data_IF_054320774913
#
_entry.id   IF_054320774913
#
_cell.length_a   1.000
_cell.length_b   1.000
_cell.length_c   1.000
_cell.angle_alpha   90.00
_cell.angle_beta   90.00
_cell.angle_gamma   90.00
#
_symmetry.space_group_name_H-M   'P 1'
#
loop_
_entity.id
_entity.type
_entity.pdbx_description
1 polymer ?
#
# COMPACT_ATOMS: atom_id res chain seq x y z
N UNK A 1 11.00 -9.64 8.11
CA UNK A 1 10.35 -10.23 7.68
C UNK A 1 10.93 -11.21 7.06
N UNK A 2 10.47 -12.32 7.04
CA UNK A 2 10.76 -13.13 5.98
C UNK A 2 9.72 -13.62 5.15
N UNK A 3 9.93 -14.14 3.90
CA UNK A 3 9.65 -14.45 2.67
C UNK A 3 7.66 -14.79 3.11
N UNK A 4 7.73 -16.03 3.93
CA UNK A 4 6.35 -16.38 4.65
C UNK A 4 5.67 -15.63 5.11
N UNK A 5 5.63 -14.94 5.99
CA UNK A 5 5.16 -14.08 6.60
C UNK A 5 4.81 -13.08 5.27
N UNK A 6 5.36 -12.09 4.92
CA UNK A 6 5.14 -11.60 3.11
C UNK A 6 4.20 -11.54 2.65
N UNK A 7 4.25 -12.89 2.22
CA UNK A 7 3.07 -14.11 1.40
C UNK A 7 2.01 -13.80 2.14
N UNK A 8 1.85 -14.27 3.21
CA UNK A 8 0.58 -14.42 4.08
C UNK A 8 0.25 -13.05 4.36
N UNK A 9 1.19 -11.57 4.54
CA UNK A 9 0.84 -10.69 4.66
C UNK A 9 -0.24 -10.05 2.93
N UNK A 10 0.53 -10.69 1.97
CA UNK A 10 0.41 -10.33 0.53
C UNK A 10 -1.40 -10.61 0.36
N UNK A 11 -1.30 -11.90 0.90
CA UNK A 11 -3.36 -12.64 0.71
C UNK A 11 -3.90 -11.62 1.79
N UNK A 12 -3.61 -11.44 2.73
CA UNK A 12 -4.49 -10.98 3.45
C UNK A 12 -5.15 -9.41 2.78
N UNK A 13 -4.23 -8.78 2.68
CA UNK A 13 -4.24 -7.63 1.97
C UNK A 13 -5.43 -7.77 0.52
N UNK A 14 -4.89 -8.62 -0.42
CA UNK A 14 -5.87 -9.13 -1.55
C UNK A 14 -7.03 -9.61 -0.94
N UNK A 15 -7.35 -10.45 -0.18
CA UNK A 15 -8.68 -10.60 0.51
C UNK A 15 -9.04 -9.55 0.91
N UNK A 16 -8.57 -8.45 1.67
CA UNK A 16 -9.45 -7.27 1.92
C UNK A 16 -10.21 -6.77 0.75
N UNK A 17 -8.85 -6.10 0.03
CA UNK A 17 -9.13 -5.57 -1.03
C UNK A 17 -10.49 -6.37 -1.95
N UNK A 18 -10.54 -7.62 -2.77
CA UNK A 18 -11.42 -8.04 -3.13
C UNK A 18 -12.46 -8.34 -2.59
N UNK A 19 -12.82 -8.24 -1.28
CA UNK A 19 -13.86 -7.94 -0.64
C UNK A 19 -14.76 -6.58 -0.39
N UNK A 20 -13.79 -5.56 -0.63
CA UNK A 20 -14.01 -3.96 -1.46
C UNK A 20 -14.47 -3.61 -2.60
N UNK A 21 -14.56 -4.84 -3.08
CA UNK A 21 -14.93 -5.07 -4.52
C UNK A 21 -13.60 -4.52 -5.82
N UNK A 22 -12.43 -4.62 -5.20
CA UNK A 22 -11.40 -4.34 -6.51
C UNK A 22 -10.85 -5.99 -7.49
N UNK A 23 -11.38 -6.04 -8.18
CA UNK A 23 -10.72 -7.24 -9.11
C UNK A 23 -9.27 -6.84 -9.57
N UNK A 24 -8.27 -8.17 -9.46
CA UNK A 24 -7.46 -7.95 -9.79
C UNK A 24 -7.47 -8.71 -11.47
N UNK A 25 -6.38 -8.36 -12.12
CA UNK A 25 -5.50 -9.14 -13.07
C UNK A 25 -6.62 -9.04 -14.72
N UNK A 26 -7.31 -7.89 -14.78
CA UNK A 26 -7.95 -7.05 -15.54
C UNK A 26 -7.01 -6.10 -16.14
N UNK A 27 -7.19 -5.76 -17.46
CA UNK A 27 -6.44 -4.71 -18.02
C UNK A 27 -6.54 -2.97 -17.36
N UNK A 28 -7.06 -2.60 -16.65
CA UNK A 28 -7.23 -1.38 -16.11
C UNK A 28 -5.61 -0.77 -15.21
N UNK A 29 -4.92 -0.33 -15.90
CA UNK A 29 -3.44 -0.04 -15.11
C UNK A 29 -3.77 0.55 -13.78
N UNK A 30 -4.03 0.01 -12.71
CA UNK A 30 -4.40 0.22 -11.39
C UNK A 30 -3.41 -0.76 -10.76
N UNK A 31 -2.29 0.19 -10.26
CA UNK A 31 -1.06 -0.79 -9.90
C UNK A 31 -1.34 -0.21 -8.12
N UNK A 32 -2.03 -1.54 -6.79
CA UNK A 32 -1.84 -1.18 -5.50
C UNK A 32 -0.06 -1.60 -4.98
N UNK A 33 0.32 -0.82 -4.32
CA UNK A 33 2.01 -1.03 -4.16
C UNK A 33 1.59 -0.92 -1.99
N UNK A 34 2.55 -2.08 -1.70
CA UNK A 34 3.08 -1.67 -0.46
C UNK A 34 4.32 -1.43 -0.37
N UNK A 35 5.03 -0.71 0.03
CA UNK A 35 6.66 -0.85 0.24
C UNK A 35 6.75 -0.91 1.98
N UNK A 36 7.72 -1.67 2.24
CA UNK A 36 7.98 -1.69 3.82
C UNK A 36 9.52 -1.56 3.73
N UNK A 37 10.07 -0.51 4.37
CA UNK A 37 11.60 -0.54 4.53
C UNK A 37 11.58 -0.46 6.53
N UNK A 38 13.13 -0.88 6.55
CA UNK A 38 13.46 -0.94 8.17
C UNK A 38 14.88 -1.11 8.10
N UNK A 39 15.74 -0.18 9.00
CA UNK A 39 16.88 0.02 9.46
C UNK A 39 16.90 -0.12 11.16
N UNK A 40 18.23 -0.77 11.49
CA UNK A 40 18.60 -1.31 12.41
C UNK A 40 19.21 0.13 12.96
N UNK A 41 18.98 0.85 13.82
CA UNK A 41 19.74 1.95 14.67
C UNK A 41 20.04 1.58 15.89
N UNK A 42 21.44 1.23 16.04
CA UNK A 42 21.61 0.30 17.49
C UNK A 42 20.83 -0.37 17.81
N UNK A 43 19.95 -0.75 19.11
CA UNK A 43 19.06 -1.70 19.67
C UNK A 43 17.96 -1.92 19.27
N UNK A 44 16.89 -0.73 18.37
CA UNK A 44 15.95 -0.14 17.90
C UNK A 44 16.15 -0.39 16.66
N UNK A 45 14.79 -1.44 15.56
CA UNK A 45 14.49 -1.16 14.14
C UNK A 45 13.17 -0.37 13.93
N UNK A 46 13.67 0.96 13.25
CA UNK A 46 12.70 1.88 12.87
C UNK A 46 12.01 1.42 11.62
N UNK A 47 10.75 1.47 11.51
CA UNK A 47 9.92 1.06 10.20
C UNK A 47 9.41 2.26 9.40
N UNK A 48 9.35 1.96 7.89
CA UNK A 48 8.94 3.03 7.16
C UNK A 48 7.90 2.05 5.96
N UNK A 49 6.75 2.17 6.63
CA UNK A 49 5.13 1.52 5.67
C UNK A 49 5.24 2.62 4.88
N UNK A 50 4.42 2.09 3.75
CA UNK A 50 4.10 2.94 2.61
C UNK A 50 3.33 2.12 1.56
N UNK A 51 1.46 2.83 1.38
CA UNK A 51 0.14 2.12 0.69
C UNK A 51 0.32 3.43 -0.32
N UNK A 52 0.21 2.84 -1.33
CA UNK A 52 0.00 3.74 -2.45
C UNK A 52 -0.87 3.05 -3.62
N UNK A 53 -1.74 3.94 -4.25
CA UNK A 53 -2.45 3.21 -5.63
C UNK A 53 -2.01 4.18 -6.52
N UNK A 54 -1.61 3.84 -8.06
CA UNK A 54 -1.03 4.51 -8.76
C UNK A 54 -1.65 3.59 -10.00
N UNK A 55 -1.77 4.33 -11.36
CA UNK A 55 -2.39 4.16 -12.51
C UNK A 55 -1.21 4.78 -13.72
N UNK A 56 -1.79 4.23 -14.72
CA UNK A 56 -0.94 5.05 -16.07
C UNK A 56 -2.23 5.91 -16.23
N UNK A 57 -1.71 7.64 -16.70
CA UNK A 57 -2.73 8.37 -17.17
C UNK A 57 -1.76 9.21 -18.23
N UNK A 58 -2.78 9.98 -18.79
CA UNK A 58 -2.06 10.55 -20.24
C UNK A 58 -2.66 11.92 -19.84
N UNK A 59 -1.49 12.99 -19.95
CA UNK A 59 -1.49 14.19 -19.18
C UNK A 59 -2.65 15.22 -20.32
N UNK A 60 -3.02 16.08 -19.63
CA UNK A 60 -3.78 17.16 -20.40
C UNK A 60 -3.61 18.13 -21.26
N UNK A 61 -1.79 18.11 -21.16
CA UNK A 61 -1.12 19.48 -21.00
C UNK A 61 -0.67 19.31 -22.72
N UNK A 62 0.20 20.02 -23.89
CA UNK A 62 0.68 20.01 -24.69
C UNK A 62 1.61 18.71 -25.17
N UNK A 63 1.28 17.68 -25.63
CA UNK A 63 2.14 16.53 -25.80
C UNK A 63 1.54 15.25 -25.63
N UNK A 64 0.29 15.28 -24.77
CA UNK A 64 -0.28 14.21 -24.22
C UNK A 64 0.99 13.35 -23.68
N UNK A 65 1.57 12.97 -22.88
CA UNK A 65 2.81 12.71 -21.77
C UNK A 65 2.04 11.61 -21.67
N UNK A 66 2.39 9.94 -21.47
CA UNK A 66 1.98 8.74 -20.98
C UNK A 66 2.77 9.28 -19.28
N UNK A 67 2.44 8.98 -18.12
CA UNK A 67 2.75 9.07 -16.88
C UNK A 67 2.31 8.14 -15.93
N UNK A 68 2.73 7.75 -14.75
CA UNK A 68 2.48 6.99 -13.87
C UNK A 68 1.76 8.54 -12.86
N UNK A 69 0.74 8.46 -12.47
CA UNK A 69 0.35 9.26 -11.16
C UNK A 69 -0.04 7.93 -10.46
N UNK A 70 0.14 8.60 -8.72
CA UNK A 70 0.05 8.00 -7.20
C UNK A 70 -1.03 8.87 -7.15
N UNK A 71 -2.56 8.57 -7.23
CA UNK A 71 -3.50 8.48 -6.85
C UNK A 71 -3.96 8.51 -5.50
N UNK A 72 -3.32 7.66 -4.87
CA UNK A 72 -3.33 7.19 -3.19
C UNK A 72 -2.05 7.26 -2.79
N UNK A 73 -1.54 7.72 -1.85
CA UNK A 73 -0.15 7.18 -1.01
C UNK A 73 -0.43 8.46 0.81
N UNK A 74 -0.60 6.79 1.64
CA UNK A 74 -0.02 6.39 2.90
C UNK A 74 1.06 6.23 3.47
N UNK A 75 1.81 7.18 4.25
CA UNK A 75 3.04 6.16 4.96
C UNK A 75 2.87 6.41 6.37
N UNK A 76 3.15 5.19 7.51
CA UNK A 76 3.80 5.02 8.81
C UNK A 76 4.94 5.20 9.06
N UNK A 77 4.98 5.47 10.09
CA UNK A 77 6.84 5.74 10.60
C UNK A 77 6.61 5.57 11.89
N UNK A 78 7.28 4.09 12.32
CA UNK A 78 7.59 4.00 13.84
C UNK A 78 9.01 3.68 14.06
N UNK A 79 9.33 3.60 15.41
CA UNK A 79 10.42 2.51 16.16
C UNK A 79 9.14 1.36 16.89
N UNK A 80 10.04 0.35 16.89
CA UNK A 80 9.37 -0.97 17.18
C UNK A 80 10.23 -2.06 17.80
N UNK A 81 10.19 -2.39 18.63
CA UNK A 81 10.62 -3.68 19.76
C UNK A 81 10.07 -5.01 19.06
N UNK A 82 9.14 -4.86 18.04
CA UNK A 82 8.27 -6.28 17.60
C UNK A 82 8.09 -5.74 16.41
N UNK A 83 8.92 -6.01 15.35
CA UNK A 83 9.21 -5.34 14.27
C UNK A 83 8.41 -5.92 12.96
N UNK A 84 8.15 -7.21 13.28
CA UNK A 84 7.08 -7.89 12.30
C UNK A 84 5.52 -7.91 12.52
N UNK A 85 5.19 -7.92 13.66
CA UNK A 85 4.08 -7.47 14.46
C UNK A 85 3.64 -5.77 14.12
N UNK A 86 4.51 -5.27 14.37
CA UNK A 86 4.05 -3.79 14.34
C UNK A 86 4.11 -3.46 12.50
N UNK A 87 4.88 -3.64 11.92
CA UNK A 87 4.82 -3.64 10.58
C UNK A 87 3.10 -4.29 10.05
N UNK A 88 2.81 -5.63 10.45
CA UNK A 88 1.39 -5.97 10.26
C UNK A 88 0.57 -4.89 10.68
N UNK A 89 0.29 -4.54 11.39
CA UNK A 89 -0.61 -3.65 12.63
C UNK A 89 -0.69 -2.01 11.37
N UNK A 90 0.37 -1.84 10.74
CA UNK A 90 0.65 -0.67 10.25
C UNK A 90 -0.01 -0.94 8.93
N UNK A 91 0.43 -1.63 8.39
CA UNK A 91 0.02 -2.09 6.72
C UNK A 91 -1.84 -2.39 7.32
N UNK A 92 -2.32 -3.00 7.83
CA UNK A 92 -3.79 -2.76 8.23
C UNK A 92 -4.47 -1.76 8.49
N UNK A 93 -3.80 -0.74 9.68
CA UNK A 93 -4.11 0.62 9.36
C UNK A 93 -4.38 1.41 8.14
N UNK A 94 -3.23 1.42 7.58
CA UNK A 94 -2.96 1.82 6.70
C UNK A 94 -3.97 1.70 5.13
N UNK A 95 -4.38 0.13 5.36
CA UNK A 95 -5.33 -0.87 4.49
C UNK A 95 -7.02 0.33 4.62
N UNK A 96 -7.15 -0.12 6.10
CA UNK A 96 -8.49 0.24 6.49
C UNK A 96 -8.81 1.94 5.93
N UNK A 97 -7.71 2.65 6.46
CA UNK A 97 -8.21 3.74 6.11
C UNK A 97 -7.93 4.34 4.13
N UNK A 98 -7.47 3.39 3.96
CA UNK A 98 -7.64 3.37 2.66
C UNK A 98 -9.28 3.26 1.74
N UNK A 99 -9.48 2.26 2.07
CA UNK A 99 -10.76 1.49 1.76
C UNK A 99 -12.12 2.32 2.30
N UNK A 100 -12.10 3.03 3.54
CA UNK A 100 -12.89 4.18 3.80
C UNK A 100 -12.85 5.42 2.63
N UNK A 101 -11.94 6.08 2.40
CA UNK A 101 -11.41 7.30 1.54
C UNK A 101 -11.95 6.27 0.44
N UNK A 102 -11.67 5.79 -0.22
CA UNK A 102 -12.43 4.85 -1.37
C UNK A 102 -13.72 4.74 -1.51
N UNK A 103 -14.11 4.03 -0.49
CA UNK A 103 -15.52 4.21 0.04
C UNK A 103 -16.66 5.44 0.01
N UNK A 104 -16.13 6.08 0.32
CA UNK A 104 -16.61 7.51 0.48
C UNK A 104 -16.30 8.61 -1.14
N UNK A 105 -15.38 8.16 -1.84
CA UNK A 105 -15.03 8.86 -3.47
C UNK A 105 -16.59 8.02 -3.94
N UNK A 106 -16.54 7.08 -3.70
CA UNK A 106 -17.81 6.13 -4.53
C UNK A 106 -19.20 6.16 -4.22
N UNK A 107 -19.67 7.01 -2.96
CA UNK A 107 -20.61 7.09 -2.59
C UNK A 107 -21.62 8.53 -3.54
#
# INVERSE_FOLDING_TARGET
>A
MDKEQKDSLKESVIEKLKKAGFIFGKTDATTFMIKIESINVNDTEVIHVQLALGEEVLTSRPGNIHSFALTYLATDFMESDEPVKDTIESVESLLSEFLEAYKDDNE
#
